data_IF_159754255070
#
_entry.id   IF_159754255070
#
_cell.length_a   1.000
_cell.length_b   1.000
_cell.length_c   1.000
_cell.angle_alpha   90.00
_cell.angle_beta   90.00
_cell.angle_gamma   90.00
#
_symmetry.space_group_name_H-M   'P 1'
#
loop_
_entity.id
_entity.type
_entity.pdbx_description
1 polymer ?
#
# COMPACT_ATOMS: atom_id res chain seq x y z
N UNK A 1 12.11 0.24 4.68
CA UNK A 1 10.59 0.66 4.66
C UNK A 1 10.83 1.49 3.38
N UNK A 2 10.61 1.44 2.09
CA UNK A 2 10.31 2.70 1.00
C UNK A 2 8.58 2.90 0.76
N UNK A 3 8.88 4.30 1.46
CA UNK A 3 7.72 5.21 1.28
C UNK A 3 6.97 5.72 -0.53
N UNK A 4 7.94 5.60 -1.28
CA UNK A 4 7.65 6.07 -2.52
C UNK A 4 6.84 4.97 -3.13
N UNK A 5 7.72 4.07 -2.58
CA UNK A 5 6.88 2.72 -3.62
C UNK A 5 5.25 2.38 -2.81
N UNK A 6 5.48 2.71 -1.42
CA UNK A 6 4.08 2.73 -0.96
C UNK A 6 2.74 3.50 -1.29
N UNK A 7 3.33 4.87 -1.35
CA UNK A 7 2.66 6.40 -2.28
C UNK A 7 2.14 5.64 -3.58
N UNK A 8 3.11 5.00 -4.62
CA UNK A 8 2.42 4.63 -5.97
C UNK A 8 1.82 3.40 -6.11
N UNK A 9 1.92 2.31 -4.77
CA UNK A 9 0.37 1.66 -4.53
C UNK A 9 -0.70 1.85 -4.34
N UNK A 10 -0.74 3.46 -3.51
CA UNK A 10 -1.43 3.86 -2.69
C UNK A 10 -2.32 4.67 -4.44
N UNK A 11 -1.37 4.87 -5.05
CA UNK A 11 -1.84 5.37 -6.10
C UNK A 11 -2.36 4.49 -7.33
N UNK A 12 -2.32 3.44 -6.97
CA UNK A 12 -2.90 2.19 -8.58
C UNK A 12 -3.94 1.60 -7.81
N UNK A 13 -4.43 1.77 -6.62
CA UNK A 13 -5.25 2.00 -5.64
C UNK A 13 -6.56 2.57 -6.38
N UNK A 14 -6.32 4.09 -6.95
CA UNK A 14 -7.17 5.43 -7.24
C UNK A 14 -7.15 5.95 -5.93
N UNK A 15 -6.36 5.71 -4.96
CA UNK A 15 -6.07 6.87 -3.71
C UNK A 15 -5.30 8.15 -4.20
N UNK A 16 -5.19 8.09 -5.47
CA UNK A 16 -4.02 9.50 -5.77
C UNK A 16 -4.82 9.90 -7.33
N UNK A 17 -4.25 10.97 -7.68
CA UNK A 17 -4.09 11.18 -9.60
C UNK A 17 -3.22 11.36 -9.74
N UNK A 18 -2.94 10.38 -11.84
CA UNK A 18 -1.87 10.25 -12.51
C UNK A 18 -1.86 11.57 -12.94
N UNK A 19 -3.12 12.23 -13.34
CA UNK A 19 -2.95 13.53 -14.28
C UNK A 19 -4.63 14.41 -13.13
N UNK A 20 -4.11 15.46 -13.17
CA UNK A 20 -4.84 16.87 -12.81
C UNK A 20 -6.39 16.39 -12.64
N UNK A 21 -7.02 15.68 -13.82
CA UNK A 21 -8.32 15.82 -13.72
C UNK A 21 -8.90 13.99 -13.18
N UNK A 22 -8.43 12.92 -12.93
CA UNK A 22 -8.34 12.22 -12.52
C UNK A 22 -9.07 11.63 -11.03
N UNK A 23 -9.79 11.19 -11.48
CA UNK A 23 -11.26 11.00 -9.64
C UNK A 23 -10.06 10.09 -8.93
N UNK A 24 -10.34 10.94 -7.50
CA UNK A 24 -9.91 9.85 -6.55
C UNK A 24 -10.76 9.28 -5.25
N UNK A 25 -10.75 7.74 -5.50
CA UNK A 25 -11.37 7.15 -4.57
C UNK A 25 -11.03 7.03 -3.04
N UNK A 26 -12.02 7.60 -2.27
CA UNK A 26 -11.68 7.74 -0.72
C UNK A 26 -11.84 7.00 -0.30
N UNK A 27 -11.74 5.48 -0.74
CA UNK A 27 -11.91 4.48 0.15
C UNK A 27 -11.18 3.43 -0.22
N UNK A 28 -10.53 3.63 -0.87
CA UNK A 28 -8.89 2.80 -1.37
C UNK A 28 -8.02 3.21 -0.24
N UNK A 29 -7.01 3.09 -0.14
CA UNK A 29 -5.68 3.34 0.21
C UNK A 29 -4.61 2.17 1.06
N UNK A 30 -3.74 2.41 2.02
CA UNK A 30 -2.83 1.49 3.11
C UNK A 30 -2.95 1.95 4.07
N UNK A 31 -3.53 1.07 5.82
CA UNK A 31 -3.82 1.63 6.56
C UNK A 31 -2.84 0.70 7.55
N UNK A 32 -2.96 0.72 8.56
CA UNK A 32 -2.22 -0.23 9.95
C UNK A 32 -0.57 -0.17 9.65
N UNK A 33 -0.02 0.46 9.17
CA UNK A 33 1.01 0.38 8.44
C UNK A 33 2.19 0.37 9.95
N UNK A 34 3.10 -0.56 10.45
CA UNK A 34 4.05 -0.56 10.91
C UNK A 34 5.13 0.19 10.86
N UNK A 35 5.60 0.63 11.84
CA UNK A 35 6.97 1.86 11.86
C UNK A 35 8.23 0.85 11.83
N UNK A 36 9.01 1.82 11.07
CA UNK A 36 10.21 1.55 11.26
C UNK A 36 10.90 1.27 12.50
N UNK A 37 11.98 0.30 12.82
CA UNK A 37 12.23 -0.34 14.02
C UNK A 37 11.35 -0.55 15.05
N UNK A 38 10.45 -1.25 14.38
CA UNK A 38 8.98 -1.66 15.41
C UNK A 38 9.50 -3.44 15.29
N UNK A 39 9.25 -4.40 16.36
CA UNK A 39 9.74 -5.77 16.43
C UNK A 39 8.13 -6.40 15.25
N UNK A 40 8.60 -7.52 14.99
CA UNK A 40 7.42 -7.71 14.10
C UNK A 40 7.67 -9.89 14.65
N UNK A 41 6.00 -10.01 14.55
CA UNK A 41 6.73 -11.26 14.73
C UNK A 41 6.07 -12.22 13.61
N UNK A 42 6.73 -14.05 13.12
CA UNK A 42 5.84 -14.19 11.86
C UNK A 42 4.39 -14.49 12.23
N UNK A 43 3.91 -14.02 10.78
CA UNK A 43 2.15 -14.03 10.74
C UNK A 43 2.15 -12.82 11.19
N UNK A 44 2.47 -11.69 11.89
CA UNK A 44 2.41 -10.41 12.09
C UNK A 44 1.91 -9.46 10.62
N UNK A 45 0.81 -8.79 10.91
CA UNK A 45 0.17 -8.06 9.61
C UNK A 45 1.28 -6.40 9.93
N UNK A 46 1.63 -6.19 8.48
CA UNK A 46 2.74 -5.29 8.79
C UNK A 46 1.68 -4.14 7.96
N UNK A 47 0.46 -4.19 7.17
CA UNK A 47 -0.02 -3.09 6.86
C UNK A 47 -1.14 -3.54 6.12
N UNK A 48 -2.26 -2.97 6.20
CA UNK A 48 -3.86 -3.68 5.74
C UNK A 48 -3.86 -2.58 4.42
N UNK A 49 -4.37 -3.44 3.06
CA UNK A 49 -4.72 -2.81 2.17
C UNK A 49 -6.25 -2.97 1.72
N UNK A 50 -6.98 -1.38 1.27
CA UNK A 50 -8.28 -1.18 1.03
C UNK A 50 -8.43 -1.22 -0.28
N UNK A 51 -8.85 -2.05 -1.51
CA UNK A 51 -9.47 -1.95 -2.58
C UNK A 51 -10.48 -2.13 -3.29
N UNK A 52 -11.21 -1.48 -4.33
CA UNK A 52 -12.16 -1.84 -5.30
C UNK A 52 -12.29 -3.47 -5.41
N UNK A 53 -11.18 -3.58 -5.87
CA UNK A 53 -10.96 -4.93 -6.98
C UNK A 53 -9.83 -5.81 -6.58
N UNK A 54 -9.98 -7.07 -6.18
CA UNK A 54 -9.26 -7.99 -6.28
C UNK A 54 -7.95 -7.70 -7.10
N UNK A 55 -8.00 -7.65 -8.20
CA UNK A 55 -6.88 -7.31 -9.54
C UNK A 55 -6.04 -6.04 -8.92
N UNK A 56 -6.91 -4.98 -8.58
CA UNK A 56 -5.73 -3.59 -7.98
C UNK A 56 -5.05 -4.10 -6.45
N UNK A 57 -6.16 -4.81 -6.14
CA UNK A 57 -5.36 -5.27 -4.36
C UNK A 57 -3.67 -6.26 -4.79
N UNK A 58 -3.71 -7.05 -6.03
CA UNK A 58 -3.10 -7.95 -6.08
C UNK A 58 -1.62 -7.31 -6.63
N UNK A 59 -1.83 -6.67 -7.57
CA UNK A 59 -0.92 -5.40 -7.84
C UNK A 59 -0.09 -4.79 -7.00
N UNK A 60 -1.12 -4.33 -6.07
CA UNK A 60 -0.79 -3.27 -4.93
C UNK A 60 0.71 -4.20 -4.31
N UNK A 61 0.22 -5.07 -3.80
CA UNK A 61 0.72 -6.10 -3.07
C UNK A 61 2.04 -6.82 -3.63
N UNK A 62 2.16 -6.59 -4.76
CA UNK A 62 3.41 -7.40 -5.44
C UNK A 62 4.42 -5.83 -5.35
N UNK A 63 4.04 -4.33 -5.55
CA UNK A 63 4.91 -3.54 -5.45
C UNK A 63 5.09 -2.80 -3.96
N UNK A 64 4.11 -3.67 -2.88
CA UNK A 64 4.27 -3.69 -1.32
C UNK A 64 5.22 -4.45 -0.78
N UNK A 65 5.39 -5.61 -0.90
CA UNK A 65 6.34 -6.66 -0.65
C UNK A 65 7.66 -6.25 -1.11
N UNK A 66 7.89 -5.81 -1.97
CA UNK A 66 9.53 -5.17 -2.44
C UNK A 66 9.33 -3.92 -1.83
N UNK A 67 8.42 -3.17 -1.06
CA UNK A 67 8.77 -1.53 -0.34
C UNK A 67 9.21 -2.32 1.35
N UNK A 68 9.64 -2.85 2.11
CA UNK A 68 9.27 -3.75 2.85
C UNK A 68 10.65 -4.41 3.23
N UNK A 69 11.54 -4.78 4.27
CA UNK A 69 12.20 -5.67 3.98
C UNK A 69 12.13 -5.85 5.71
N UNK A 70 12.46 -7.17 6.22
CA UNK A 70 12.55 -7.33 7.88
C UNK A 70 13.99 -7.84 7.83
N UNK A 71 14.88 -7.70 9.02
CA UNK A 71 16.16 -7.65 9.33
C UNK A 71 16.24 -8.28 10.82
#
# INVERSE_FOLDING_TARGET
MDADRIGRASLLLGGGRQTADDAIDFAVGISDLKKVGEAVESDEVLMRVHARMEKSCERALLMLKEAVAIE
#
